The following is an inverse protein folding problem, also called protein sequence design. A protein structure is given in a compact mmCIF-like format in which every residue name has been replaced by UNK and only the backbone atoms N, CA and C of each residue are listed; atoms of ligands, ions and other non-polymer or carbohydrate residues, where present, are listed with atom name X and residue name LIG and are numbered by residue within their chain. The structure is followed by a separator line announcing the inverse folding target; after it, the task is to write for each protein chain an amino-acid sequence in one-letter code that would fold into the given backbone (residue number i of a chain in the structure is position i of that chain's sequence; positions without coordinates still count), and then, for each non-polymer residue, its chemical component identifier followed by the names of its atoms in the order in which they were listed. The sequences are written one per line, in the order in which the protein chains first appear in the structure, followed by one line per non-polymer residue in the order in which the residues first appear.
data_IF_924436161711
#
_entry.id   IF_924436161711
#
_cell.length_a   1.000
_cell.length_b   1.000
_cell.length_c   1.000
_cell.angle_alpha   90.00
_cell.angle_beta   90.00
_cell.angle_gamma   90.00
#
_symmetry.space_group_name_H-M   'P 1'
#
loop_
_entity.id
_entity.type
_entity.pdbx_description
1 polymer ?
#
# COMPACT_ATOMS: atom_id res chain seq x y z
N UNK A 1 -44.36 5.43 19.60
CA UNK A 1 -42.96 5.93 19.12
C UNK A 1 -41.87 4.40 18.39
N UNK A 2 -41.05 5.16 17.27
CA UNK A 2 -40.39 4.15 16.79
C UNK A 2 -39.32 4.31 17.31
N UNK A 3 -38.37 3.27 17.91
CA UNK A 3 -37.17 3.45 17.99
C UNK A 3 -35.93 2.11 17.74
N UNK A 4 -34.96 2.52 18.02
CA UNK A 4 -33.91 1.33 16.69
C UNK A 4 -33.96 0.87 15.42
N UNK A 5 -33.51 -0.23 14.95
CA UNK A 5 -34.12 -0.30 13.82
C UNK A 5 -35.19 -0.86 12.93
N UNK A 6 -35.70 -0.22 11.98
CA UNK A 6 -36.99 -0.32 11.35
C UNK A 6 -36.80 -0.39 9.77
N UNK A 7 -37.65 -1.19 8.93
CA UNK A 7 -37.37 -0.79 7.42
C UNK A 7 -38.65 0.24 6.85
N UNK A 8 -38.16 0.74 5.89
CA UNK A 8 -39.29 1.68 5.53
C UNK A 8 -39.32 1.17 3.93
N UNK A 9 -39.78 0.45 2.90
CA UNK A 9 -40.33 -0.09 1.50
C UNK A 9 -38.84 -0.74 1.53
N UNK A 10 -38.14 -1.19 2.59
CA UNK A 10 -36.93 -2.19 1.66
C UNK A 10 -36.01 -1.67 2.51
N UNK A 11 -35.63 -0.80 3.19
CA UNK A 11 -34.78 0.14 2.99
C UNK A 11 -34.32 0.23 4.48
N UNK A 12 -33.26 0.35 5.03
CA UNK A 12 -32.72 -0.04 7.08
C UNK A 12 -33.28 1.25 7.47
N UNK A 13 -33.63 1.67 8.10
CA UNK A 13 -33.70 3.16 8.86
C UNK A 13 -33.15 2.61 10.59
N UNK A 14 -33.07 4.55 11.71
CA UNK A 14 -32.46 3.93 12.71
C UNK A 14 -33.02 5.10 13.55
N UNK A 15 -33.81 4.43 14.55
CA UNK A 15 -34.02 5.89 15.49
C UNK A 15 -33.63 6.06 16.65
N UNK A 16 -33.21 7.15 17.77
CA UNK A 16 -32.53 6.90 18.58
C UNK A 16 -33.52 6.66 19.83
N UNK A 17 -33.06 5.80 20.73
CA UNK A 17 -34.03 5.49 21.95
C UNK A 17 -34.93 6.30 22.18
N UNK A 18 -34.70 7.62 21.85
CA UNK A 18 -35.57 8.98 22.07
C UNK A 18 -36.59 9.03 20.91
N UNK A 19 -36.25 8.40 19.98
CA UNK A 19 -37.57 8.09 19.01
C UNK A 19 -36.79 9.25 17.78
N UNK A 20 -35.68 9.79 18.27
CA UNK A 20 -35.24 10.91 17.60
C UNK A 20 -34.55 10.34 15.66
N UNK A 21 -34.44 11.49 14.95
CA UNK A 21 -33.73 10.67 13.78
C UNK A 21 -32.88 11.59 13.29
N UNK A 22 -31.70 11.27 13.30
CA UNK A 22 -30.61 12.11 12.70
C UNK A 22 -29.35 11.45 12.32
N UNK A 23 -28.43 11.95 11.91
CA UNK A 23 -27.30 11.49 11.51
C UNK A 23 -26.38 10.94 12.61
N UNK A 24 -25.95 9.11 12.71
CA UNK A 24 -25.07 8.73 14.21
C UNK A 24 -24.46 7.35 13.60
N UNK A 25 -23.78 7.59 14.45
CA UNK A 25 -23.21 6.11 14.37
C UNK A 25 -24.18 5.22 15.30
N UNK A 26 -24.11 3.93 15.02
CA UNK A 26 -25.02 2.62 15.50
C UNK A 26 -24.33 1.82 15.67
N UNK A 27 -24.08 0.98 16.86
CA UNK A 27 -23.64 -0.44 16.80
C UNK A 27 -22.65 -0.36 18.14
N UNK A 28 -21.56 -1.52 18.25
CA UNK A 28 -21.13 -1.39 19.73
C UNK A 28 -19.87 -2.77 19.05
N UNK A 29 -18.64 -2.78 19.69
CA UNK A 29 -17.72 -3.42 19.32
C UNK A 29 -17.16 -3.47 17.99
N UNK A 30 -16.99 -5.11 17.38
CA UNK A 30 -16.94 -4.72 15.88
C UNK A 30 -17.93 -4.31 15.50
N UNK A 31 -19.53 -4.22 15.49
CA UNK A 31 -19.59 -4.43 14.30
C UNK A 31 -20.57 -2.37 14.49
N UNK A 32 -20.14 -2.03 13.79
CA UNK A 32 -20.52 -0.25 13.21
C UNK A 32 -21.06 0.27 12.34
N UNK A 33 -22.72 0.68 12.00
CA UNK A 33 -23.17 1.31 10.90
C UNK A 33 -23.04 2.41 11.03
N UNK A 34 -23.61 3.29 10.19
CA UNK A 34 -23.52 4.77 10.18
C UNK A 34 -25.24 5.06 9.38
N UNK A 35 -26.25 5.80 10.25
CA UNK A 35 -26.76 6.34 9.45
C UNK A 35 -26.63 7.84 9.48
N UNK A 36 -27.14 8.32 7.89
CA UNK A 36 -27.68 10.24 7.65
C UNK A 36 -28.53 10.88 8.18
N UNK A 37 -28.66 11.95 7.69
CA UNK A 37 -29.46 13.07 8.37
C UNK A 37 -30.85 12.43 8.60
N UNK A 38 -31.74 11.65 7.67
CA UNK A 38 -32.90 11.08 7.89
C UNK A 38 -33.10 9.94 8.01
N UNK A 39 -31.87 9.59 9.07
CA UNK A 39 -31.74 8.02 9.50
C UNK A 39 -31.73 6.77 8.71
N UNK A 40 -31.62 6.97 7.38
CA UNK A 40 -30.87 5.87 6.45
C UNK A 40 -29.66 5.07 6.53
N UNK A 41 -29.61 4.26 7.22
CA UNK A 41 -28.59 3.13 6.83
C UNK A 41 -27.86 3.33 5.41
N UNK A 42 -26.35 3.42 5.35
CA UNK A 42 -25.30 4.14 4.18
C UNK A 42 -24.62 2.97 3.70
N UNK A 43 -24.22 2.91 3.02
CA UNK A 43 -23.51 1.54 2.13
C UNK A 43 -22.49 2.11 1.69
N UNK A 44 -21.13 1.76 0.82
CA UNK A 44 -20.31 1.65 0.33
C UNK A 44 -19.28 2.98 0.66
N UNK A 45 -18.57 3.62 -0.18
CA UNK A 45 -17.55 4.97 0.45
C UNK A 45 -18.44 5.72 0.83
N UNK A 46 -18.48 6.35 2.11
CA UNK A 46 -18.95 7.68 2.54
C UNK A 46 -17.53 8.17 3.62
N UNK A 47 -17.64 9.57 3.28
CA UNK A 47 -17.08 10.66 4.16
C UNK A 47 -17.92 11.32 5.38
N UNK A 48 -17.32 10.60 6.23
CA UNK A 48 -18.10 11.13 7.50
C UNK A 48 -16.93 12.12 8.50
N UNK A 49 -17.95 13.41 8.97
CA UNK A 49 -16.79 14.33 9.49
C UNK A 49 -15.36 14.46 8.81
N UNK A 50 -15.25 14.20 7.66
CA UNK A 50 -13.94 14.77 6.87
C UNK A 50 -13.01 13.43 6.93
N UNK A 51 -13.68 12.02 7.49
CA UNK A 51 -12.92 10.57 7.71
C UNK A 51 -13.79 9.71 6.44
N UNK A 52 -13.05 9.63 5.62
CA UNK A 52 -13.30 8.19 5.15
C UNK A 52 -13.82 7.15 5.11
N UNK A 53 -14.85 6.38 4.97
CA UNK A 53 -14.89 4.45 5.85
C UNK A 53 -15.67 3.73 4.20
N UNK A 54 -15.79 2.25 4.72
CA UNK A 54 -16.52 1.86 3.58
C UNK A 54 -17.61 0.84 4.18
N UNK A 55 -18.58 0.74 3.70
CA UNK A 55 -19.97 -0.03 4.27
C UNK A 55 -20.34 -0.92 3.31
N UNK A 56 -20.46 -2.23 3.52
CA UNK A 56 -21.18 -3.30 2.91
C UNK A 56 -22.41 -2.78 2.76
N UNK A 57 -22.87 -3.83 1.63
CA UNK A 57 -24.42 -3.65 1.27
C UNK A 57 -25.57 -4.00 2.52
N UNK A 58 -24.93 -4.52 3.06
CA UNK A 58 -25.80 -4.78 4.64
C UNK A 58 -25.62 -3.55 6.34
N UNK A 59 -24.93 -2.53 5.51
CA UNK A 59 -24.34 -1.31 6.15
C UNK A 59 -23.26 -1.72 7.38
N UNK A 60 -22.96 -2.69 7.13
CA UNK A 60 -21.42 -3.17 8.37
C UNK A 60 -20.33 -2.71 7.53
N UNK A 61 -19.50 -1.76 8.66
CA UNK A 61 -18.56 -0.92 8.53
C UNK A 61 -17.07 -2.13 8.41
N UNK A 62 -16.33 -1.41 7.27
CA UNK A 62 -15.25 -2.46 7.34
C UNK A 62 -14.12 -1.91 7.60
N UNK A 63 -13.24 -3.23 8.42
CA UNK A 63 -11.81 -3.30 9.30
C UNK A 63 -10.72 -3.76 8.43
N UNK A 64 -9.53 -3.54 8.14
CA UNK A 64 -8.70 -4.59 7.66
C UNK A 64 -8.96 -4.75 6.12
N UNK A 65 -8.45 -5.83 5.29
CA UNK A 65 -8.45 -5.67 3.89
C UNK A 65 -9.85 -5.88 3.28
N UNK A 66 -10.61 -5.49 2.34
CA UNK A 66 -11.51 -6.09 1.86
C UNK A 66 -11.36 -5.60 0.47
N UNK A 67 -12.36 -6.34 -0.71
CA UNK A 67 -12.25 -5.78 -2.19
C UNK A 67 -13.43 -5.04 -2.58
N UNK A 68 -13.46 -4.41 -3.34
CA UNK A 68 -14.15 -3.50 -3.98
C UNK A 68 -14.23 -3.47 -5.68
N UNK A 69 -15.20 -4.05 -6.07
CA UNK A 69 -14.85 -4.94 -7.22
C UNK A 69 -13.82 -5.02 -8.08
N UNK A 70 -13.22 -6.15 -7.46
CA UNK A 70 -11.61 -6.77 -7.69
C UNK A 70 -10.86 -5.74 -7.26
N UNK A 71 -10.47 -4.86 -7.05
CA UNK A 71 -9.58 -4.21 -6.03
C UNK A 71 -10.08 -4.57 -4.90
N UNK A 72 -8.25 -4.08 -4.33
CA UNK A 72 -7.57 -4.27 -2.72
C UNK A 72 -7.87 -3.19 -2.46
N UNK A 73 -8.53 -2.66 -0.92
CA UNK A 73 -8.69 -1.70 -0.21
C UNK A 73 -8.48 -1.79 1.26
N UNK A 74 -8.17 -1.02 2.17
CA UNK A 74 -7.47 -0.86 3.45
C UNK A 74 -8.17 -0.23 4.10
N UNK A 75 -8.71 -0.42 5.51
CA UNK A 75 -9.59 0.28 6.15
C UNK A 75 -8.21 0.15 7.74
N UNK A 76 -8.25 0.89 8.98
CA UNK A 76 -7.48 0.69 9.75
C UNK A 76 -8.56 -0.26 10.78
N UNK A 77 -8.12 -0.43 11.80
CA UNK A 77 -9.37 -0.84 13.24
C UNK A 77 -10.01 0.03 13.55
N UNK A 78 -10.13 1.02 13.02
CA UNK A 78 -11.21 2.10 13.42
C UNK A 78 -12.25 2.42 11.94
N UNK A 79 -11.97 1.53 11.21
CA UNK A 79 -12.27 1.43 9.77
C UNK A 79 -12.16 3.26 9.11
N UNK A 80 -10.96 3.83 9.61
CA UNK A 80 -10.86 4.96 8.86
C UNK A 80 -9.59 4.72 7.82
N UNK A 81 -9.77 5.54 6.22
CA UNK A 81 -9.62 4.93 5.36
C UNK A 81 -8.67 5.92 4.86
N UNK A 82 -7.46 5.60 5.00
CA UNK A 82 -6.31 6.80 4.48
C UNK A 82 -4.89 6.10 4.12
N UNK A 83 -3.93 6.97 3.31
CA UNK A 83 -2.66 6.31 3.25
C UNK A 83 -2.51 6.01 4.16
N UNK A 84 -1.74 5.04 4.33
CA UNK A 84 -0.73 3.93 5.50
C UNK A 84 0.05 2.90 4.88
N UNK A 85 0.93 2.65 5.93
CA UNK A 85 1.59 1.48 5.54
C UNK A 85 1.13 0.68 6.22
N UNK A 86 1.10 -0.96 5.66
CA UNK A 86 0.16 -1.65 6.47
C UNK A 86 1.36 -3.24 6.43
N UNK A 87 1.12 -3.87 7.57
CA UNK A 87 2.13 -4.92 7.41
C UNK A 87 2.77 -4.94 8.37
N UNK A 88 3.95 -6.35 8.55
CA UNK A 88 4.60 -6.33 10.00
C UNK A 88 6.02 -6.99 9.37
N UNK A 89 7.11 -6.92 10.29
CA UNK A 89 8.02 -7.76 9.77
C UNK A 89 8.65 -7.45 8.14
N UNK A 90 8.98 -8.49 7.51
CA UNK A 90 9.61 -8.47 5.89
C UNK A 90 8.21 -8.39 5.05
N UNK A 91 6.98 -8.45 5.53
CA UNK A 91 5.54 -8.10 4.64
C UNK A 91 5.15 -6.95 5.26
N UNK A 92 5.26 -6.11 3.83
CA UNK A 92 4.53 -4.47 3.85
C UNK A 92 3.62 -4.19 2.38
N UNK A 93 2.79 -3.66 2.79
CA UNK A 93 1.92 -3.19 1.74
C UNK A 93 1.99 -1.72 1.91
N UNK A 94 1.75 -0.77 0.86
CA UNK A 94 1.08 0.70 0.98
C UNK A 94 0.11 0.35 0.22
N UNK A 95 -0.95 1.96 1.58
CA UNK A 95 -2.29 2.27 0.59
C UNK A 95 -2.73 3.65 0.28
N UNK A 96 -3.26 3.90 -0.69
CA UNK A 96 -3.31 5.53 -0.97
C UNK A 96 -4.27 6.28 0.10
N UNK A 97 -4.80 7.44 -0.16
CA UNK A 97 -5.25 7.95 0.61
C UNK A 97 -7.04 7.52 0.23
N UNK A 98 -7.30 7.33 -0.42
CA UNK A 98 -8.69 6.33 -0.98
C UNK A 98 -8.94 5.19 -0.60
N UNK A 99 -7.34 4.59 0.18
CA UNK A 99 -7.50 3.19 0.74
C UNK A 99 -7.25 2.37 -0.40
N UNK A 100 -6.83 2.60 -1.67
CA UNK A 100 -6.09 1.69 -2.32
C UNK A 100 -5.25 1.15 -2.73
N UNK A 101 -4.38 -0.10 -2.54
CA UNK A 101 -3.26 -0.99 -2.33
C UNK A 101 -2.87 -0.65 -3.43
N UNK A 102 -1.59 0.23 -3.60
CA UNK A 102 -0.63 0.12 -4.65
C UNK A 102 0.19 -1.00 -5.58
N UNK A 103 0.87 -0.69 -6.60
CA UNK A 103 0.88 -1.53 -7.13
C UNK A 103 2.55 -1.07 -7.84
N UNK A 104 3.38 -1.60 -8.38
CA UNK A 104 4.51 -1.56 -9.24
C UNK A 104 5.42 -0.03 -8.30
N UNK A 105 5.89 1.13 -9.38
CA UNK A 105 6.89 1.61 -8.53
C UNK A 105 6.15 3.06 -8.25
N UNK A 106 6.33 3.64 -6.79
CA UNK A 106 5.79 4.41 -6.19
C UNK A 106 7.19 5.11 -4.68
N UNK A 107 6.63 6.86 -5.14
CA UNK A 107 7.55 7.27 -4.52
C UNK A 107 6.90 7.42 -3.00
N UNK A 108 7.14 7.27 -1.79
CA UNK A 108 6.07 7.84 -0.73
C UNK A 108 7.47 8.46 0.33
N UNK A 109 6.82 9.68 0.71
CA UNK A 109 7.99 10.32 1.42
C UNK A 109 9.26 10.68 0.99
N UNK A 110 9.09 10.52 -0.44
CA UNK A 110 10.49 11.57 -1.28
C UNK A 110 11.48 10.38 -1.64
N UNK A 111 11.18 8.59 -0.79
CA UNK A 111 11.92 7.65 -0.93
C UNK A 111 10.81 6.55 -2.20
N UNK A 112 11.53 6.39 -3.39
CA UNK A 112 11.37 5.39 -3.94
C UNK A 112 11.21 4.24 -3.84
N UNK A 113 10.12 3.07 -4.21
CA UNK A 113 9.28 1.63 -3.52
C UNK A 113 9.24 0.96 -4.59
N UNK A 114 9.00 -0.51 -4.77
CA UNK A 114 8.76 -1.70 -5.83
C UNK A 114 7.51 -2.61 -5.15
N UNK A 115 6.46 -1.91 -5.49
CA UNK A 115 5.29 -3.08 -5.07
C UNK A 115 5.17 -3.91 -6.43
N UNK A 116 5.06 -5.36 -5.51
CA UNK A 116 4.56 -6.59 -6.82
C UNK A 116 3.35 -6.18 -7.20
N UNK A 117 2.58 -7.55 -8.22
CA UNK A 117 1.33 -7.38 -8.60
C UNK A 117 0.30 -8.26 -7.56
N UNK A 118 0.92 -8.50 -6.45
CA UNK A 118 -0.11 -8.73 -5.30
C UNK A 118 -0.04 -7.57 -4.45
N UNK A 119 0.56 -6.53 -4.68
CA UNK A 119 0.88 -5.09 -3.42
C UNK A 119 2.18 -5.58 -2.65
N UNK A 120 3.02 -6.58 -2.59
CA UNK A 120 3.73 -6.76 -1.32
C UNK A 120 5.10 -6.09 -1.86
N UNK A 121 5.85 -4.99 -1.48
CA UNK A 121 6.75 -4.17 -0.79
C UNK A 121 8.14 -5.03 -1.11
N UNK A 122 8.70 -5.17 -2.20
CA UNK A 122 10.21 -5.80 -2.89
C UNK A 122 11.33 -5.07 -1.88
N UNK A 123 12.08 -6.34 -1.57
CA UNK A 123 13.67 -5.98 -0.74
C UNK A 123 14.24 -7.35 -1.72
N UNK A 124 16.11 -6.16 -1.29
CA UNK A 124 16.89 -7.49 -1.79
C UNK A 124 16.66 -7.02 -3.03
N UNK A 125 17.52 -8.25 -3.96
CA UNK A 125 17.01 -8.70 -5.35
C UNK A 125 15.95 -8.91 -5.60
N UNK A 126 15.28 -8.62 -6.91
CA UNK A 126 14.19 -9.09 -7.81
C UNK A 126 14.00 -8.81 -9.32
N UNK A 127 13.27 -9.38 -10.03
CA UNK A 127 12.94 -9.24 -10.97
C UNK A 127 11.82 -8.16 -11.44
N UNK A 128 11.65 -7.57 -12.64
CA UNK A 128 11.00 -6.97 -13.33
C UNK A 128 11.16 -6.81 -14.83
N UNK A 129 10.27 -7.42 -15.44
CA UNK A 129 10.47 -8.17 -17.31
C UNK A 129 11.92 -9.01 -17.44
N UNK A 130 12.03 -9.53 -16.74
CA UNK A 130 13.70 -10.41 -16.83
C UNK A 130 15.08 -9.37 -16.49
N UNK A 131 14.52 -8.18 -16.39
CA UNK A 131 15.75 -7.46 -16.00
C UNK A 131 15.87 -7.23 -13.96
N UNK A 132 16.52 -7.45 -13.41
CA UNK A 132 17.51 -7.93 -12.19
C UNK A 132 17.55 -5.65 -11.78
N UNK A 133 16.67 -6.07 -10.32
CA UNK A 133 16.46 -4.98 -9.30
C UNK A 133 17.09 -4.89 -7.94
N UNK A 134 17.28 -3.93 -6.86
CA UNK A 134 17.62 -3.87 -5.98
C UNK A 134 17.10 -3.23 -4.83
N UNK A 135 16.72 -3.31 -4.28
CA UNK A 135 15.90 -2.58 -2.89
C UNK A 135 16.92 -2.82 -1.44
N UNK A 136 16.90 -1.70 -0.81
CA UNK A 136 17.44 -2.29 0.52
C UNK A 136 16.42 -3.13 1.76
N UNK A 137 16.93 -3.31 2.85
CA UNK A 137 15.88 -4.17 3.80
C UNK A 137 15.02 -3.70 4.19
N UNK A 138 15.14 -2.01 4.04
CA UNK A 138 13.60 -1.19 4.26
C UNK A 138 12.80 -1.04 3.31
N UNK A 139 13.35 -1.51 1.69
CA UNK A 139 12.30 -1.55 0.36
C UNK A 139 13.00 -0.25 -0.53
N UNK A 140 13.61 0.83 0.22
CA UNK A 140 14.34 2.05 -0.46
C UNK A 140 14.79 1.73 -1.51
N UNK A 141 14.70 2.19 -2.76
CA UNK A 141 15.33 2.24 -4.30
C UNK A 141 15.83 3.60 -4.34
N UNK A 142 17.29 3.19 -4.61
CA UNK A 142 18.42 4.19 -4.54
C UNK A 142 19.50 3.84 -5.33
N UNK A 143 20.50 4.62 -6.20
CA UNK A 143 21.77 4.16 -6.55
C UNK A 143 22.75 3.86 -5.13
N UNK A 144 23.08 2.41 -5.24
CA UNK A 144 24.03 2.13 -4.55
C UNK A 144 24.80 0.61 -4.85
N UNK A 145 25.85 0.74 -4.29
CA UNK A 145 26.75 -0.45 -4.42
C UNK A 145 26.44 -1.75 -3.76
N UNK A 146 26.29 -2.93 -4.06
CA UNK A 146 25.51 -4.17 -3.42
C UNK A 146 26.23 -5.66 -3.74
N UNK A 147 26.99 -5.83 -2.87
CA UNK A 147 27.85 -6.93 -2.32
C UNK A 147 28.37 -7.15 -1.14
N UNK A 148 29.72 -7.93 -1.30
CA UNK A 148 30.56 -8.10 -0.65
C UNK A 148 31.75 -9.20 -0.79
N UNK A 149 32.92 -8.43 -0.02
CA UNK A 149 34.31 -9.32 -0.57
C UNK A 149 34.41 -8.71 -1.75
N UNK A 150 34.71 -9.96 -2.81
CA UNK A 150 35.18 -9.75 -3.73
C UNK A 150 33.51 -9.99 -5.20
N UNK A 151 32.69 -9.58 -4.61
CA UNK A 151 31.33 -10.10 -5.44
C UNK A 151 30.70 -8.48 -5.38
N UNK A 152 30.85 -7.93 -6.57
CA UNK A 152 29.95 -6.32 -6.66
C UNK A 152 29.40 -6.11 -7.44
N UNK A 153 27.93 -5.76 -7.12
CA UNK A 153 27.20 -5.11 -8.42
C UNK A 153 26.70 -3.55 -8.25
N UNK A 154 26.34 -2.74 -9.09
CA UNK A 154 25.89 -1.53 -8.99
C UNK A 154 24.27 -1.70 -9.36
N UNK A 155 23.47 -0.87 -8.69
CA UNK A 155 22.43 -0.60 -8.84
C UNK A 155 21.83 1.41 -9.45
N UNK A 156 21.25 1.14 -9.92
CA UNK A 156 21.05 3.10 -10.55
C UNK A 156 20.22 3.60 -9.87
N UNK A 157 19.90 4.93 -10.10
CA UNK A 157 18.99 6.00 -9.09
C UNK A 157 17.70 5.01 -9.20
N UNK A 158 17.05 4.03 -10.13
CA UNK A 158 15.98 3.04 -10.28
C UNK A 158 15.82 1.61 -9.82
N UNK A 159 16.86 1.59 -8.89
CA UNK A 159 17.72 0.18 -8.51
C UNK A 159 17.84 -0.58 -9.49
N UNK A 160 17.57 -0.27 -10.95
CA UNK A 160 18.07 -1.30 -11.88
C UNK A 160 19.89 -1.44 -11.78
N UNK A 161 20.32 -3.01 -12.30
CA UNK A 161 21.52 -3.15 -11.99
C UNK A 161 21.78 -2.91 -12.93
N UNK A 162 23.19 -2.38 -13.60
CA UNK A 162 24.11 -1.83 -14.24
C UNK A 162 24.90 -3.02 -14.94
N UNK A 163 25.46 -3.06 -16.19
CA UNK A 163 26.32 -3.73 -16.98
C UNK A 163 27.12 -2.79 -17.80
N UNK A 164 28.06 -3.36 -18.28
CA UNK A 164 29.29 -2.55 -19.26
C UNK A 164 29.80 -1.56 -18.67
N UNK A 165 30.35 -0.57 -19.53
CA UNK A 165 31.21 0.62 -18.82
C UNK A 165 30.36 1.47 -18.10
N UNK A 166 30.74 1.74 -16.47
CA UNK A 166 29.68 2.67 -15.97
C UNK A 166 30.97 4.02 -15.35
N UNK A 167 30.19 5.26 -15.15
CA UNK A 167 31.16 6.45 -14.40
C UNK A 167 30.56 6.25 -13.36
N UNK A 168 31.60 6.16 -12.00
CA UNK A 168 30.04 6.37 -10.44
C UNK A 168 31.51 6.87 -9.77
N UNK A 169 30.82 8.23 -9.18
CA UNK A 169 31.63 8.82 -8.56
C UNK A 169 32.95 9.64 -9.48
N UNK A 170 32.51 9.62 -10.41
CA UNK A 170 33.57 10.09 -11.44
C UNK A 170 34.69 8.87 -11.87
N UNK A 171 34.83 7.73 -11.58
CA UNK A 171 35.68 6.34 -11.98
C UNK A 171 34.70 5.82 -12.42
N UNK A 172 35.56 5.00 -13.17
CA UNK A 172 35.20 4.22 -14.39
C UNK A 172 35.42 2.75 -13.88
N UNK A 173 34.24 1.93 -14.33
CA UNK A 173 34.09 0.50 -13.63
C UNK A 173 33.79 -0.13 -15.11
N UNK A 174 33.67 -1.50 -14.43
CA UNK A 174 33.08 -2.03 -15.87
C UNK A 174 32.92 -3.49 -15.45
N UNK A 175 31.11 -3.61 -15.89
CA UNK A 175 30.54 -5.00 -15.30
C UNK A 175 30.25 -5.78 -16.35
N UNK A 176 29.95 -7.36 -16.03
CA UNK A 176 30.28 -8.00 -16.89
C UNK A 176 28.67 -8.17 -17.46
N UNK A 177 27.87 -8.20 -18.10
CA UNK A 177 26.52 -9.21 -18.90
C UNK A 177 25.66 -9.75 -17.05
N UNK A 178 26.26 -10.27 -16.74
CA UNK A 178 25.77 -11.00 -15.09
C UNK A 178 25.73 -9.40 -13.99
N UNK A 179 26.09 -8.38 -14.56
CA UNK A 179 25.99 -7.12 -13.49
C UNK A 179 27.62 -7.40 -12.46
N UNK A 180 28.22 -8.22 -12.85
CA UNK A 180 29.22 -8.54 -11.71
C UNK A 180 30.06 -7.53 -12.10
N UNK A 181 30.87 -6.45 -11.52
CA UNK A 181 31.68 -5.73 -11.30
C UNK A 181 33.57 -6.53 -10.97
N UNK A 182 33.97 -6.61 -12.94
CA UNK A 182 35.10 -6.75 -12.97
C UNK A 182 36.80 -6.35 -12.43
N UNK A 183 37.29 -6.97 -11.67
CA UNK A 183 38.57 -6.40 -11.23
C UNK A 183 39.63 -6.02 -12.65
N UNK A 184 39.85 -4.87 -12.49
CA UNK A 184 41.30 -4.49 -13.92
C UNK A 184 42.16 -5.93 -13.83
N UNK A 185 42.11 -6.79 -14.82
CA UNK A 185 43.28 -7.63 -14.43
C UNK A 185 44.66 -6.71 -14.81
N UNK A 186 45.50 -6.22 -13.86
CA UNK A 186 46.53 -5.54 -14.74
C UNK A 186 47.63 -6.54 -15.36
N UNK A 187 47.59 -6.32 -16.64
CA UNK A 187 48.33 -7.17 -17.69
C UNK A 187 50.28 -6.73 -17.50
N UNK A 188 50.51 -6.83 -16.21
CA UNK A 188 52.05 -7.07 -16.57
C UNK A 188 52.40 -7.44 -18.01
N UNK A 189 53.27 -6.23 -18.70
CA UNK A 189 53.52 -6.43 -19.58
C UNK A 189 55.26 -6.68 -19.06
#
# INVERSE_FOLDING_TARGET
MQTGWFKINGDDYYAASSGEIKAQWVGSGNNWYYVDADGKMVTGFQTISGTKYYFETNGLMKKGWFKVNGTDYYASTSGAIKAQWVGSGNIWYYVEADGKMVTGFQTIAGAKYYFAESGLMQTGWFKINGADYYATSSGAIKAQWVGSGNTWYYVDADGKMVTGYQTIDGKKYYFAESGLMQKRMVQNQ
#
